data_IF_149159853608
#
_entry.id   IF_149159853608
#
_cell.length_a   1.000
_cell.length_b   1.000
_cell.length_c   1.000
_cell.angle_alpha   90.00
_cell.angle_beta   90.00
_cell.angle_gamma   90.00
#
_symmetry.space_group_name_H-M   'P 1'
#
loop_
_entity.id
_entity.type
_entity.pdbx_description
1 polymer ?
#
# COMPACT_ATOMS: atom_id res chain seq x y z
N UNK A 1 25.68 -42.87 18.89
CA UNK A 1 26.66 -41.47 19.21
C UNK A 1 27.35 -40.91 17.64
N UNK A 2 27.04 -39.10 17.55
CA UNK A 2 27.78 -38.32 16.94
C UNK A 2 26.89 -37.42 16.50
N UNK A 3 26.39 -36.71 17.21
CA UNK A 3 25.56 -35.25 16.68
C UNK A 3 27.28 -34.57 15.49
N UNK A 4 26.18 -34.00 14.84
CA UNK A 4 26.77 -32.70 13.92
C UNK A 4 25.99 -31.42 14.08
N UNK A 5 25.62 -30.93 14.79
CA UNK A 5 25.23 -29.33 14.72
C UNK A 5 26.27 -28.68 14.24
N UNK A 6 25.90 -28.23 12.71
CA UNK A 6 26.59 -26.94 12.28
C UNK A 6 25.46 -25.84 12.25
N UNK A 7 25.11 -24.74 13.10
CA UNK A 7 26.44 -24.26 13.47
C UNK A 7 26.42 -22.69 12.70
N UNK A 8 26.11 -21.41 13.79
CA UNK A 8 26.72 -20.55 13.58
C UNK A 8 25.47 -19.53 12.30
N UNK A 9 24.72 -18.89 13.25
CA UNK A 9 24.76 -16.96 12.25
C UNK A 9 25.42 -16.40 12.21
N UNK A 10 24.87 -15.70 10.75
CA UNK A 10 24.99 -14.66 10.16
C UNK A 10 24.24 -14.48 8.98
N UNK A 11 23.80 -13.23 8.70
CA UNK A 11 23.92 -12.04 8.58
C UNK A 11 22.72 -11.39 8.87
N UNK A 12 23.13 -10.24 9.67
CA UNK A 12 21.69 -8.83 9.43
C UNK A 12 22.50 -7.96 8.32
N UNK A 13 21.71 -7.26 8.11
CA UNK A 13 21.84 -5.86 7.45
C UNK A 13 22.02 -5.97 6.18
N UNK A 14 21.10 -5.89 5.16
CA UNK A 14 20.86 -4.97 4.00
C UNK A 14 19.86 -3.86 3.96
N UNK A 15 20.11 -2.88 4.81
CA UNK A 15 18.96 -1.74 5.12
C UNK A 15 20.12 -0.30 4.98
N UNK A 16 20.33 -0.39 3.64
CA UNK A 16 20.81 1.03 3.21
C UNK A 16 20.79 1.36 1.88
N UNK A 17 20.96 2.19 1.36
CA UNK A 17 20.51 2.62 -0.09
C UNK A 17 18.96 3.00 -0.64
N UNK A 18 18.11 3.38 -0.22
CA UNK A 18 17.68 4.90 -1.18
C UNK A 18 17.77 5.87 -0.75
N UNK A 19 18.61 7.02 -0.67
CA UNK A 19 18.61 8.43 0.34
C UNK A 19 19.07 9.12 -0.87
N UNK A 20 18.69 9.57 -1.87
CA UNK A 20 18.78 10.31 -2.77
C UNK A 20 17.42 11.25 -3.43
N UNK A 21 17.39 12.15 -3.12
CA UNK A 21 16.33 13.36 -3.70
C UNK A 21 15.11 13.34 -2.66
N UNK A 22 14.14 13.22 -1.70
CA UNK A 22 13.47 13.80 -1.44
C UNK A 22 13.71 14.36 0.04
N UNK A 23 13.02 15.97 0.62
CA UNK A 23 12.35 16.18 1.23
C UNK A 23 11.54 15.10 2.24
N UNK A 24 11.27 15.38 3.50
CA UNK A 24 9.98 14.52 4.58
C UNK A 24 9.78 13.88 4.32
N UNK A 25 9.89 12.09 4.21
CA UNK A 25 8.65 11.38 4.24
C UNK A 25 7.96 11.72 4.91
N UNK A 26 6.47 11.83 4.41
CA UNK A 26 4.92 11.81 4.89
C UNK A 26 4.60 10.64 5.72
N UNK A 27 3.85 10.76 6.68
CA UNK A 27 3.11 9.40 7.24
C UNK A 27 1.97 9.59 7.17
N UNK A 28 1.56 8.53 6.27
CA UNK A 28 -0.24 9.19 5.21
C UNK A 28 -1.14 7.62 6.18
N UNK A 29 -1.99 7.70 6.63
CA UNK A 29 -2.85 6.94 7.12
C UNK A 29 -4.17 7.02 6.57
N UNK A 30 -4.65 5.84 5.81
CA UNK A 30 -6.36 5.93 5.81
C UNK A 30 -6.86 4.69 6.24
N UNK A 31 -8.38 5.04 6.59
CA UNK A 31 -9.15 3.46 6.65
C UNK A 31 -10.49 3.76 6.82
N UNK A 32 -11.29 2.78 6.16
CA UNK A 32 -12.29 2.66 5.72
C UNK A 32 -13.32 0.99 5.75
N UNK A 33 -14.38 1.34 6.24
CA UNK A 33 -15.36 -0.39 6.07
C UNK A 33 -15.85 -0.08 4.90
N UNK A 34 -16.01 0.59 3.96
CA UNK A 34 -16.21 0.25 2.83
C UNK A 34 -16.09 1.37 1.61
N UNK A 35 -15.69 1.11 0.62
CA UNK A 35 -15.30 1.87 -0.80
C UNK A 35 -14.68 1.92 -1.60
N UNK A 36 -13.52 2.99 -2.00
CA UNK A 36 -12.25 2.86 -2.56
C UNK A 36 -11.33 3.82 -2.15
N UNK A 37 -10.15 3.07 -2.59
CA UNK A 37 -8.77 3.35 -1.70
C UNK A 37 -8.11 3.63 -3.45
N UNK A 38 -7.80 4.84 -4.06
CA UNK A 38 -6.48 4.39 -5.42
C UNK A 38 -5.29 5.53 -4.92
N UNK A 39 -4.34 4.77 -4.65
CA UNK A 39 -3.02 5.81 -4.02
C UNK A 39 -1.70 5.52 -5.73
N UNK A 40 -1.57 6.50 -5.68
CA UNK A 40 0.10 6.53 -6.34
C UNK A 40 0.58 7.54 -5.82
N UNK A 41 2.26 6.73 -5.70
CA UNK A 41 3.23 7.48 -5.19
C UNK A 41 4.37 6.36 -4.67
N UNK A 42 5.43 6.70 -3.79
CA UNK A 42 6.62 6.24 -3.65
C UNK A 42 6.61 6.16 -1.78
N UNK A 43 7.64 4.99 -1.77
CA UNK A 43 8.03 5.08 -0.05
C UNK A 43 7.90 3.47 0.02
N UNK A 44 7.64 2.69 1.51
CA UNK A 44 6.90 1.80 1.99
C UNK A 44 5.13 2.15 2.36
N UNK A 45 4.85 1.22 1.35
CA UNK A 45 3.43 1.15 1.61
C UNK A 45 2.51 -0.09 1.90
N UNK A 46 1.69 -0.13 2.34
CA UNK A 46 0.65 -1.06 3.25
C UNK A 46 -0.42 -1.07 3.00
N UNK A 47 -1.37 -1.68 1.98
CA UNK A 47 -2.71 -1.54 1.86
C UNK A 47 -3.41 -3.10 1.93
N UNK A 48 -4.51 -2.83 2.91
CA UNK A 48 -5.14 -3.94 3.30
C UNK A 48 -6.82 -3.49 2.84
N UNK A 49 -7.63 -5.39 2.96
CA UNK A 49 -8.81 -5.09 2.99
C UNK A 49 -9.46 -6.31 2.27
N UNK A 50 -10.91 -5.89 1.49
CA UNK A 50 -11.20 -7.31 0.90
C UNK A 50 -11.87 -6.70 -0.20
N UNK A 51 -11.97 -7.02 -1.72
CA UNK A 51 -12.81 -6.83 -2.55
C UNK A 51 -12.27 -6.91 -3.81
N UNK A 52 -11.85 -6.14 -4.86
CA UNK A 52 -10.84 -5.70 -6.23
C UNK A 52 -9.76 -5.31 -5.89
N UNK A 53 -8.90 -5.55 -6.09
CA UNK A 53 -7.68 -4.89 -5.39
C UNK A 53 -6.23 -4.82 -6.88
N UNK A 54 -6.16 -3.68 -7.35
CA UNK A 54 -5.59 -3.97 -9.14
C UNK A 54 -4.20 -3.06 -8.65
N UNK A 55 -3.05 -3.35 -8.57
CA UNK A 55 -1.66 -3.03 -8.97
C UNK A 55 -1.27 -2.49 -10.26
N UNK A 56 -0.41 -1.64 -10.47
CA UNK A 56 0.30 -1.19 -11.70
C UNK A 56 1.32 -0.77 -11.78
N UNK A 57 2.31 -0.32 -12.42
CA UNK A 57 3.57 -0.05 -12.43
C UNK A 57 4.31 -1.02 -11.19
N UNK A 58 4.29 -2.27 -11.14
CA UNK A 58 4.84 -3.12 -10.10
C UNK A 58 6.34 -3.30 -10.95
N UNK A 59 6.87 -2.92 -11.69
CA UNK A 59 8.43 -3.48 -12.16
C UNK A 59 8.99 -2.46 -11.71
N UNK A 60 8.94 -1.35 -10.51
CA UNK A 60 9.65 -0.46 -9.94
C UNK A 60 9.39 -0.88 -8.24
N UNK A 61 9.05 -1.66 -8.06
CA UNK A 61 7.99 -2.24 -6.64
C UNK A 61 8.51 -4.14 -6.31
N UNK A 62 9.51 -3.53 -5.22
CA UNK A 62 9.41 -4.62 -3.96
C UNK A 62 8.19 -5.33 -3.57
N UNK A 63 7.25 -5.86 -4.16
CA UNK A 63 6.08 -6.32 -3.71
C UNK A 63 5.96 -7.65 -3.11
N UNK A 64 5.00 -7.62 -1.90
CA UNK A 64 4.48 -8.52 -1.06
C UNK A 64 3.23 -8.60 -1.04
N UNK A 65 2.25 -9.33 -1.78
CA UNK A 65 0.85 -9.92 -1.28
C UNK A 65 0.66 -11.46 -0.40
N UNK A 66 0.42 -10.78 0.31
CA UNK A 66 -0.45 -11.78 1.21
C UNK A 66 -1.99 -12.01 1.14
N UNK A 67 -2.83 -13.28 1.52
CA UNK A 67 -3.91 -13.08 1.06
C UNK A 67 -4.65 -14.44 0.23
N UNK A 68 -5.73 -14.38 -0.08
CA UNK A 68 -6.67 -15.44 -0.51
C UNK A 68 -7.06 -14.28 -1.97
N UNK A 69 -7.56 -15.00 -2.67
CA UNK A 69 -8.20 -14.64 -4.22
C UNK A 69 -8.92 -15.40 -4.85
N UNK A 70 -10.24 -15.05 -5.26
CA UNK A 70 -10.97 -15.82 -6.07
C UNK A 70 -10.22 -16.01 -7.70
N UNK A 71 -10.01 -15.38 -8.39
CA UNK A 71 -9.41 -15.33 -9.78
C UNK A 71 -7.97 -13.94 -10.01
N UNK A 72 -7.19 -13.85 -10.96
CA UNK A 72 -6.24 -13.16 -11.26
C UNK A 72 -5.62 -12.78 -12.42
N UNK A 73 -5.99 -11.77 -12.41
CA UNK A 73 -5.78 -11.47 -14.45
C UNK A 73 -4.14 -10.15 -14.40
N UNK A 74 -3.01 -11.18 -15.01
CA UNK A 74 -1.75 -10.59 -15.30
C UNK A 74 -2.18 -9.25 -16.62
N UNK A 75 -1.56 -7.94 -15.98
CA UNK A 75 -1.60 -6.91 -17.23
C UNK A 75 0.08 -6.92 -17.29
N UNK A 76 0.45 -5.97 -18.34
CA UNK A 76 1.78 -5.64 -18.65
C UNK A 76 2.93 -5.34 -17.75
N UNK A 77 2.15 -5.07 -16.77
CA UNK A 77 2.95 -3.93 -15.64
C UNK A 77 1.93 -3.72 -14.18
N UNK A 78 1.52 -4.98 -14.40
CA UNK A 78 0.91 -5.32 -12.82
C UNK A 78 0.29 -6.71 -12.44
N UNK A 79 -1.00 -6.53 -12.25
CA UNK A 79 -2.42 -7.89 -12.06
C UNK A 79 -3.33 -6.87 -10.95
N UNK A 80 -5.04 -7.55 -11.73
CA UNK A 80 -5.82 -7.99 -11.35
C UNK A 80 -6.25 -8.58 -10.30
N UNK A 81 -6.25 -8.75 -8.55
CA UNK A 81 -6.51 -9.42 -7.89
C UNK A 81 -8.34 -9.06 -7.45
N UNK A 82 -9.23 -10.37 -7.92
CA UNK A 82 -10.51 -10.53 -7.71
C UNK A 82 -10.84 -11.47 -6.29
N UNK A 83 -11.96 -10.90 -5.92
CA UNK A 83 -12.30 -11.37 -4.36
C UNK A 83 -11.14 -11.52 -3.64
N UNK A 84 -10.38 -10.71 -3.40
CA UNK A 84 -9.24 -9.89 -2.71
C UNK A 84 -9.46 -10.04 -1.25
N UNK A 85 -8.73 -10.91 -0.53
CA UNK A 85 -8.66 -10.91 0.84
C UNK A 85 -7.09 -10.74 1.99
N UNK A 86 -6.61 -10.12 2.08
CA UNK A 86 -5.42 -9.68 2.28
C UNK A 86 -4.75 -8.50 2.46
N UNK A 87 -3.07 -8.58 2.70
CA UNK A 87 -2.66 -7.51 2.48
C UNK A 87 -1.31 -7.42 1.31
N UNK A 88 -0.93 -6.07 0.85
CA UNK A 88 -0.24 -6.02 -0.29
C UNK A 88 1.34 -4.79 0.40
N UNK A 89 2.32 -5.43 0.81
CA UNK A 89 3.25 -4.43 1.17
C UNK A 89 4.25 -4.23 -0.08
N UNK A 90 4.69 -2.62 -0.02
CA UNK A 90 5.68 -2.52 -1.18
C UNK A 90 6.21 -1.49 -1.13
N UNK A 91 7.59 -2.01 -1.60
CA UNK A 91 8.65 -0.40 -1.04
C UNK A 91 9.08 -0.17 -2.90
N UNK A 92 9.29 0.90 -2.78
CA UNK A 92 9.73 1.00 -4.37
C UNK A 92 9.50 2.76 -4.72
N UNK A 93 9.02 3.05 -5.81
CA UNK A 93 8.75 4.40 -6.53
C UNK A 93 7.53 4.14 -7.70
N UNK A 94 6.81 5.22 -7.64
CA UNK A 94 6.02 5.01 -8.85
C UNK A 94 4.62 4.00 -8.89
N UNK A 95 4.49 3.54 -7.53
CA UNK A 95 3.58 2.31 -7.41
C UNK A 95 1.82 2.62 -7.72
N UNK A 96 1.44 2.32 -8.13
CA UNK A 96 -0.43 2.61 -8.01
C UNK A 96 -0.98 1.57 -7.73
N UNK A 97 -1.77 1.94 -6.78
CA UNK A 97 -2.53 0.85 -6.12
C UNK A 97 -3.92 0.88 -5.81
N UNK A 98 -4.95 0.36 -6.33
CA UNK A 98 -6.09 0.55 -5.66
C UNK A 98 -6.91 -0.67 -5.44
N UNK A 99 -7.75 -0.25 -4.27
CA UNK A 99 -8.60 -1.48 -3.77
C UNK A 99 -9.76 -0.83 -3.40
N UNK A 100 -11.06 -1.56 -4.40
CA UNK A 100 -12.42 -1.97 -4.12
C UNK A 100 -13.03 -2.60 -2.85
N UNK A 101 -13.63 -2.17 -2.12
CA UNK A 101 -14.35 -3.36 -1.00
C UNK A 101 -14.37 -2.64 -0.06
N UNK A 102 -13.90 -3.68 1.10
CA UNK A 102 -14.51 -3.54 2.71
C UNK A 102 -12.81 -3.37 3.35
N UNK A 103 -13.41 -3.41 4.35
CA UNK A 103 -12.27 -3.63 5.48
C UNK A 103 -10.89 -2.55 4.99
N UNK A 104 -11.08 -1.55 4.50
CA UNK A 104 -9.83 -0.97 3.59
C UNK A 104 -9.19 -0.52 4.69
N UNK A 105 -7.76 -0.56 4.84
CA UNK A 105 -6.95 0.41 5.25
C UNK A 105 -5.46 0.57 4.53
N UNK A 106 -4.66 1.75 4.15
CA UNK A 106 -3.73 2.01 3.75
C UNK A 106 -2.72 3.07 4.43
N UNK A 107 -1.57 2.25 4.64
CA UNK A 107 -0.64 3.24 5.41
C UNK A 107 0.63 3.51 4.74
N UNK A 108 1.03 4.94 4.63
CA UNK A 108 2.68 5.18 3.33
C UNK A 108 3.25 5.66 4.41
N UNK A 109 4.47 5.65 4.15
CA UNK A 109 5.82 5.99 4.97
C UNK A 109 6.60 6.36 3.80
N UNK A 110 6.09 7.43 3.26
CA UNK A 110 6.86 8.22 1.73
C UNK A 110 5.92 9.22 1.17
N UNK A 111 5.37 9.56 0.02
CA UNK A 111 4.93 10.50 -0.97
C UNK A 111 4.10 9.84 -2.25
N UNK A 112 3.09 10.93 -2.14
CA UNK A 112 1.82 10.91 -3.59
C UNK A 112 0.87 11.42 -3.49
N UNK A 113 -0.07 10.50 -3.98
CA UNK A 113 -1.50 10.82 -4.04
C UNK A 113 -2.61 9.78 -3.77
N UNK A 114 -3.39 10.04 -2.54
CA UNK A 114 -4.80 9.54 -2.41
C UNK A 114 -5.78 10.31 -2.73
N UNK A 115 -6.89 8.94 -3.00
CA UNK A 115 -8.31 9.48 -2.98
C UNK A 115 -9.10 8.44 -3.05
N UNK A 116 -9.58 9.07 -2.23
CA UNK A 116 -11.43 8.41 -1.26
C UNK A 116 -12.38 8.13 -2.16
N UNK A 117 -12.99 7.18 -1.77
CA UNK A 117 -14.68 7.46 -2.16
C UNK A 117 -15.32 6.08 -1.10
N UNK A 118 -16.25 6.50 -0.67
CA UNK A 118 -17.41 5.23 0.60
C UNK A 118 -16.84 6.02 1.93
N UNK A 119 -16.94 5.15 3.10
CA UNK A 119 -17.27 5.61 4.15
C UNK A 119 -15.50 5.60 4.95
N UNK A 120 -15.10 6.67 5.75
CA UNK A 120 -13.81 6.39 6.20
C UNK A 120 -13.47 7.54 6.84
N UNK A 121 -11.91 7.56 7.23
CA UNK A 121 -11.08 9.08 7.70
C UNK A 121 -9.42 9.02 7.34
N UNK A 122 -9.08 9.85 6.87
CA UNK A 122 -7.46 9.80 6.30
C UNK A 122 -6.68 10.38 7.39
N UNK A 123 -5.56 10.27 8.00
CA UNK A 123 -4.93 11.56 8.65
C UNK A 123 -3.10 11.45 7.59
N UNK A 124 -3.01 12.80 7.71
CA UNK A 124 -1.64 13.05 7.46
C UNK A 124 -0.61 13.59 8.57
N UNK A 125 0.38 12.72 8.49
CA UNK A 125 1.18 13.33 9.51
C UNK A 125 0.20 12.92 10.86
N UNK A 126 0.88 13.93 11.73
CA UNK A 126 0.28 14.19 12.80
C UNK A 126 -0.93 15.25 12.71
N UNK A 127 -1.23 15.62 11.69
CA UNK A 127 -3.02 15.94 11.14
C UNK A 127 -3.75 15.77 11.81
N UNK A 128 -5.12 15.90 11.89
CA UNK A 128 -6.48 15.74 12.16
C UNK A 128 -6.95 14.60 11.36
N UNK A 129 -7.41 14.16 11.65
CA UNK A 129 -8.37 12.70 10.95
C UNK A 129 -9.02 13.50 10.54
N UNK A 130 -9.32 13.54 8.77
CA UNK A 130 -9.98 13.68 8.13
C UNK A 130 -11.11 12.75 6.93
N UNK A 131 -12.18 12.92 7.48
CA UNK A 131 -13.31 11.66 7.14
C UNK A 131 -13.41 12.41 6.22
N UNK A 132 -14.02 10.73 5.27
CA UNK A 132 -14.93 11.08 3.68
C UNK A 132 -16.10 10.84 3.78
N UNK A 133 -16.93 10.98 3.40
CA UNK A 133 -18.25 9.93 3.03
C UNK A 133 -18.28 9.99 1.16
N UNK A 134 -19.44 8.93 1.33
CA UNK A 134 -19.98 8.65 0.06
C UNK A 134 -20.45 9.94 -0.88
N UNK A 135 -19.86 10.17 -1.10
CA UNK A 135 -20.32 11.52 -2.70
C UNK A 135 -20.33 11.01 -4.42
N UNK A 136 -21.30 10.19 -4.42
CA UNK A 136 -21.38 9.63 -5.96
C UNK A 136 -20.54 10.15 -6.67
N UNK A 137 -20.26 11.77 -6.32
CA UNK A 137 -19.63 12.54 -7.58
C UNK A 137 -18.45 12.97 -7.30
N UNK A 138 -17.79 12.92 -6.12
CA UNK A 138 -16.68 13.50 -5.63
C UNK A 138 -15.62 12.61 -4.83
N UNK A 139 -14.66 12.71 -5.13
CA UNK A 139 -13.13 12.52 -4.43
C UNK A 139 -12.68 13.17 -3.31
N UNK A 140 -12.94 12.75 -1.98
CA UNK A 140 -11.50 12.83 -1.38
C UNK A 140 -10.30 12.59 -1.75
N UNK A 141 -9.54 13.50 -2.39
CA UNK A 141 -8.21 14.23 -2.10
C UNK A 141 -7.42 14.62 -1.44
N UNK A 142 -5.77 14.01 -1.37
CA UNK A 142 -4.71 14.24 -0.51
C UNK A 142 -3.48 14.32 -1.08
N UNK A 143 -2.85 15.12 -1.37
CA UNK A 143 -1.78 14.89 -1.92
C UNK A 143 -0.55 15.37 -1.08
N UNK A 144 0.40 14.68 -0.92
CA UNK A 144 1.38 15.38 -0.10
C UNK A 144 2.91 14.14 -0.51
N UNK A 145 3.12 15.31 -1.61
CA UNK A 145 4.70 15.18 -2.98
C UNK A 145 5.74 15.81 -2.07
N UNK A 146 5.56 16.40 -1.38
CA UNK A 146 6.61 17.89 -1.14
C UNK A 146 7.09 18.78 -2.31
#
# INVERSE_FOLDING_TARGET
MKARRLGTAALALALALVSLGAGPAHRFEASGSRGWIKFSGGGRIRLEGKGTLKIRNASNLQLEVQGTWGSLEPVLDGADYYHFQGSVDSVGLGGRFEIRGWDLRLTVHGRGKARFRGEGSCRLDEGQAIPWTDHPERWTKVDFED
#
